data_IF_377345781766
#
_entry.id   IF_377345781766
#
_cell.length_a   1.000
_cell.length_b   1.000
_cell.length_c   1.000
_cell.angle_alpha   90.00
_cell.angle_beta   90.00
_cell.angle_gamma   90.00
#
_symmetry.space_group_name_H-M   'P 1'
#
loop_
_entity.id
_entity.type
_entity.pdbx_description
1 polymer ?
#
# COMPACT_ATOMS: atom_id res chain seq x y z
N UNK A 1 24.13 -5.28 16.51
CA UNK A 1 24.24 -6.80 15.51
C UNK A 1 22.41 -6.88 15.14
N UNK A 2 21.97 -5.93 14.19
CA UNK A 2 20.55 -6.02 13.55
C UNK A 2 20.38 -7.62 13.04
N UNK A 3 20.45 -8.27 13.57
CA UNK A 3 19.88 -9.57 12.95
C UNK A 3 18.79 -9.75 11.89
N UNK A 4 19.00 -8.56 10.52
CA UNK A 4 18.10 -8.60 9.72
C UNK A 4 17.87 -9.65 8.68
N UNK A 5 17.14 -10.10 8.57
CA UNK A 5 16.63 -11.01 7.10
C UNK A 5 16.92 -9.93 6.34
N UNK A 6 17.44 -10.52 5.69
CA UNK A 6 18.20 -9.88 4.26
C UNK A 6 17.29 -10.14 3.21
N UNK A 7 16.72 -9.03 2.58
CA UNK A 7 15.22 -9.50 1.79
C UNK A 7 15.59 -8.51 0.78
N UNK A 8 16.68 -7.45 0.22
CA UNK A 8 16.93 -6.53 -0.79
C UNK A 8 18.11 -5.84 -0.61
N UNK A 9 18.61 -5.29 -1.06
CA UNK A 9 19.01 -3.92 -1.14
C UNK A 9 18.78 -2.76 -0.03
N UNK A 10 19.55 -2.19 0.82
CA UNK A 10 18.92 -1.31 1.25
C UNK A 10 19.03 -0.12 0.92
N UNK A 11 17.59 0.75 1.20
CA UNK A 11 17.48 2.27 0.62
C UNK A 11 18.15 3.66 1.29
N UNK A 12 18.68 4.67 0.57
CA UNK A 12 18.78 5.29 1.57
C UNK A 12 18.23 6.50 0.85
N UNK A 13 17.38 7.14 2.03
CA UNK A 13 16.35 8.09 2.14
C UNK A 13 16.59 9.64 2.80
N UNK A 14 17.04 10.71 2.43
CA UNK A 14 18.10 11.43 3.59
C UNK A 14 18.37 10.97 4.80
N UNK A 15 18.30 11.14 6.09
CA UNK A 15 18.82 10.57 6.86
C UNK A 15 18.28 8.97 7.39
N UNK A 16 17.08 8.94 6.57
CA UNK A 16 16.54 7.64 6.90
C UNK A 16 17.46 6.24 5.61
N UNK A 17 17.35 5.22 6.63
CA UNK A 17 17.77 3.76 5.91
C UNK A 17 16.75 3.20 6.01
N UNK A 18 16.38 2.35 5.16
CA UNK A 18 14.94 1.57 4.99
C UNK A 18 15.24 0.40 4.20
N UNK A 19 14.99 -0.73 4.86
CA UNK A 19 15.13 -2.07 4.58
C UNK A 19 14.19 -2.70 3.63
N UNK A 20 14.55 -3.88 3.26
CA UNK A 20 13.72 -4.11 1.81
C UNK A 20 13.94 -5.88 2.32
N UNK A 21 11.97 -5.84 1.69
CA UNK A 21 11.78 -7.64 2.37
C UNK A 21 10.80 -8.01 1.69
N UNK A 22 9.92 -9.04 2.69
CA UNK A 22 8.22 -8.52 2.63
C UNK A 22 7.49 -7.96 3.20
N UNK A 23 8.24 -6.61 3.36
CA UNK A 23 7.99 -5.29 4.00
C UNK A 23 9.83 -4.76 4.21
N UNK A 24 9.39 -3.45 5.34
CA UNK A 24 10.40 -3.11 5.42
C UNK A 24 10.36 -2.20 6.71
N UNK A 25 11.68 -1.77 7.59
CA UNK A 25 11.34 -0.63 8.74
C UNK A 25 12.39 0.58 8.41
N UNK A 26 12.43 1.23 8.78
CA UNK A 26 13.28 2.37 8.98
C UNK A 26 14.03 2.49 9.92
N UNK A 27 15.80 2.24 9.74
CA UNK A 27 16.86 2.86 10.65
C UNK A 27 17.16 4.55 10.57
N UNK A 28 17.22 5.16 11.73
CA UNK A 28 17.95 6.25 11.85
C UNK A 28 19.59 6.20 11.49
N UNK A 29 19.96 7.07 10.36
CA UNK A 29 21.32 6.34 9.81
C UNK A 29 22.55 7.06 11.06
N UNK A 30 22.11 7.96 11.95
CA UNK A 30 22.86 8.51 12.87
C UNK A 30 23.16 8.06 13.78
N UNK A 31 22.13 7.28 14.07
CA UNK A 31 21.81 6.47 15.63
C UNK A 31 22.02 5.03 15.54
N UNK A 32 21.99 4.49 14.29
CA UNK A 32 21.61 3.15 13.92
C UNK A 32 20.35 2.53 14.49
N UNK A 33 19.50 3.45 14.93
CA UNK A 33 18.40 2.32 15.87
C UNK A 33 17.01 2.72 15.14
N UNK A 34 15.95 1.68 14.67
CA UNK A 34 14.96 1.71 14.69
C UNK A 34 13.57 2.70 14.61
N UNK A 35 13.48 3.59 14.13
CA UNK A 35 12.79 4.99 14.17
C UNK A 35 11.29 4.40 14.67
N UNK A 36 10.90 3.33 14.52
CA UNK A 36 9.34 2.99 14.63
C UNK A 36 8.84 3.22 13.36
N UNK A 37 8.87 3.48 12.48
CA UNK A 37 8.45 3.57 10.83
C UNK A 37 8.31 2.27 9.95
N UNK A 38 7.33 1.88 9.78
CA UNK A 38 7.13 0.32 8.83
C UNK A 38 6.12 0.67 7.54
N UNK A 39 6.93 -0.54 6.31
CA UNK A 39 5.60 -0.64 5.27
C UNK A 39 5.33 -2.16 5.95
N UNK A 40 4.56 -2.32 5.11
CA UNK A 40 3.71 -3.70 4.81
C UNK A 40 3.50 -3.84 3.25
N UNK A 41 4.54 -5.28 2.70
CA UNK A 41 3.70 -5.34 1.42
C UNK A 41 3.46 -7.08 1.19
N UNK A 42 2.43 -7.15 0.16
CA UNK A 42 2.38 -8.47 -0.45
C UNK A 42 3.40 -9.15 -1.19
N UNK A 43 3.11 -10.81 -1.45
CA UNK A 43 4.27 -11.20 -2.27
C UNK A 43 4.66 -10.09 -3.63
N UNK A 44 5.42 -10.26 -3.86
CA UNK A 44 6.64 -9.35 -5.03
C UNK A 44 8.09 -10.20 -5.10
N UNK A 45 8.63 -9.97 -6.08
CA UNK A 45 9.63 -10.70 -6.18
C UNK A 45 10.91 -9.21 -6.65
N UNK A 46 10.30 -7.73 -6.92
CA UNK A 46 11.00 -7.38 -6.97
C UNK A 46 12.10 -6.18 -5.43
N UNK A 47 12.72 -5.48 -5.55
CA UNK A 47 13.03 -4.51 -4.71
C UNK A 47 11.88 -3.29 -4.69
N UNK A 48 12.44 -2.83 -3.63
CA UNK A 48 11.39 -1.32 -3.24
C UNK A 48 12.48 0.08 -4.28
N UNK A 49 11.58 0.30 -4.84
CA UNK A 49 12.89 1.64 -5.38
C UNK A 49 12.06 2.90 -4.39
N UNK A 50 13.03 3.91 -4.40
CA UNK A 50 12.27 5.04 -3.69
C UNK A 50 12.98 6.40 -4.61
N UNK A 51 11.47 7.25 -4.33
CA UNK A 51 11.84 8.59 -5.09
C UNK A 51 11.78 9.96 -3.58
N UNK A 52 12.07 10.63 -4.19
CA UNK A 52 11.55 11.89 -3.08
C UNK A 52 10.29 11.59 -2.21
N UNK A 53 9.30 11.46 -2.67
CA UNK A 53 7.79 11.28 -2.14
C UNK A 53 7.52 9.68 -2.22
N UNK A 54 7.24 8.46 -2.73
CA UNK A 54 7.12 7.87 -3.11
C UNK A 54 8.41 6.03 -2.56
N UNK A 55 8.00 5.37 -1.56
CA UNK A 55 8.33 3.85 -2.05
C UNK A 55 7.46 3.45 -3.21
N UNK A 56 8.00 2.61 -4.69
CA UNK A 56 7.38 1.77 -4.85
C UNK A 56 7.83 0.39 -5.22
N UNK A 57 6.97 -0.74 -5.28
CA UNK A 57 7.52 -1.94 -5.31
C UNK A 57 6.19 -2.87 -5.72
N UNK A 58 6.41 -4.36 -6.05
CA UNK A 58 5.03 -5.12 -6.10
C UNK A 58 5.05 -5.46 -5.28
N UNK A 59 3.45 -5.54 -4.61
CA UNK A 59 2.55 -5.86 -3.84
C UNK A 59 1.33 -6.74 -3.90
N UNK A 60 1.67 -8.09 -4.70
CA UNK A 60 0.53 -8.44 -5.11
C UNK A 60 1.13 -7.87 -6.72
N UNK A 61 0.43 -7.07 -6.97
CA UNK A 61 -0.01 -6.06 -8.15
C UNK A 61 0.93 -4.96 -7.89
N UNK A 62 0.97 -3.77 -8.41
CA UNK A 62 1.87 -2.25 -8.48
C UNK A 62 1.51 -1.92 -7.13
N UNK A 63 2.44 -1.55 -6.00
CA UNK A 63 2.19 -1.29 -5.13
C UNK A 63 3.34 0.44 -4.73
N UNK A 64 2.45 0.49 -3.75
CA UNK A 64 3.34 2.09 -3.45
C UNK A 64 3.21 2.40 -1.52
N UNK A 65 4.15 2.97 -0.79
CA UNK A 65 3.83 3.72 0.13
C UNK A 65 4.55 5.00 0.31
N UNK A 66 3.36 5.85 0.56
CA UNK A 66 3.87 7.55 0.24
C UNK A 66 4.89 7.77 1.92
N UNK A 67 6.26 8.58 1.51
CA UNK A 67 7.26 8.57 2.57
C UNK A 67 7.15 9.62 3.50
N UNK A 68 6.10 10.84 2.88
CA UNK A 68 5.70 11.87 3.60
C UNK A 68 4.80 11.73 4.70
N UNK A 69 3.73 10.81 4.24
CA UNK A 69 2.88 10.15 5.55
C UNK A 69 2.42 8.77 5.92
N UNK A 70 1.87 8.84 6.93
CA UNK A 70 1.70 7.71 7.60
C UNK A 70 0.20 6.94 6.86
N UNK A 71 -0.04 6.85 5.98
CA UNK A 71 -1.06 6.42 4.86
C UNK A 71 -1.03 4.78 4.51
N UNK A 72 -0.03 4.06 4.84
CA UNK A 72 0.38 2.58 4.45
C UNK A 72 0.51 2.50 3.10
N UNK A 73 0.21 1.13 3.17
CA UNK A 73 0.79 0.79 1.67
C UNK A 73 -0.38 0.70 0.68
N UNK A 74 -0.65 1.11 -0.41
CA UNK A 74 -1.57 1.60 -1.53
C UNK A 74 -1.03 0.33 -2.38
N UNK A 75 -2.34 0.10 -3.29
CA UNK A 75 -1.57 -0.78 -4.44
C UNK A 75 -2.71 0.05 -5.63
N UNK A 76 -2.25 0.13 -6.88
CA UNK A 76 -2.81 0.65 -8.11
C UNK A 76 -3.52 -0.44 -8.87
N UNK A 77 -3.17 -1.43 -8.72
CA UNK A 77 -4.18 -2.86 -8.81
C UNK A 77 -3.47 -3.33 -10.37
N UNK A 78 -4.46 -4.29 -11.18
CA UNK A 78 -4.60 -4.48 -12.79
C UNK A 78 -3.19 -4.59 -13.21
N UNK A 79 -2.44 -4.08 -12.51
CA UNK A 79 -0.66 -4.33 -13.28
C UNK A 79 0.52 -4.53 -12.69
N UNK A 80 1.85 -4.77 -12.55
CA UNK A 80 2.99 -4.72 -11.67
C UNK A 80 4.23 -4.57 -12.32
N UNK A 81 4.66 -4.29 -11.59
CA UNK A 81 6.51 -4.24 -11.83
C UNK A 81 6.86 -5.98 -12.31
N UNK A 82 7.74 -6.24 -13.15
CA UNK A 82 8.26 -6.96 -13.58
C UNK A 82 9.36 -7.59 -12.22
N UNK A 83 9.96 -9.01 -12.21
CA UNK A 83 10.98 -9.76 -11.36
C UNK A 83 12.04 -8.93 -11.53
N UNK A 84 12.37 -7.97 -12.57
CA UNK A 84 13.78 -7.30 -12.53
C UNK A 84 13.60 -5.86 -12.40
N UNK A 85 12.21 -5.42 -13.54
CA UNK A 85 11.94 -4.01 -13.87
C UNK A 85 11.34 -3.62 -12.98
N UNK A 86 11.38 -2.61 -11.97
CA UNK A 86 10.63 -1.61 -11.24
C UNK A 86 10.26 -0.60 -11.81
N UNK A 87 8.92 -0.16 -10.63
CA UNK A 87 8.27 0.72 -11.22
C UNK A 87 9.21 2.34 -10.76
N UNK A 88 8.92 3.38 -11.32
CA UNK A 88 9.68 4.18 -11.43
C UNK A 88 9.41 5.14 -11.51
N UNK A 89 8.88 6.11 -10.34
CA UNK A 89 8.62 7.33 -10.42
C UNK A 89 9.35 8.32 -10.90
N UNK A 90 8.86 9.42 -11.64
CA UNK A 90 10.14 10.25 -12.43
C UNK A 90 9.22 11.46 -13.01
N UNK A 91 9.52 12.31 -12.58
CA UNK A 91 8.95 13.59 -13.65
C UNK A 91 7.60 13.57 -13.14
N UNK A 92 6.93 13.37 -12.06
CA UNK A 92 5.58 13.31 -12.12
C UNK A 92 4.80 12.22 -12.83
N UNK A 93 5.53 11.40 -13.39
CA UNK A 93 4.88 10.04 -13.99
C UNK A 93 5.58 8.78 -13.16
N UNK A 94 4.60 7.79 -13.02
CA UNK A 94 5.08 6.86 -12.93
C UNK A 94 5.33 5.37 -13.84
N UNK A 95 6.46 4.98 -14.29
CA UNK A 95 6.87 4.28 -15.61
C UNK A 95 6.87 2.54 -14.81
N UNK A 96 6.03 2.20 -15.42
CA UNK A 96 5.79 0.76 -15.29
C UNK A 96 6.39 0.25 -16.62
N UNK A 97 7.97 -0.11 -17.08
CA UNK A 97 8.27 -0.80 -18.01
C UNK A 97 7.81 -2.40 -17.99
N UNK A 98 7.53 -2.61 -19.44
CA UNK A 98 7.14 -4.04 -19.55
C UNK A 98 8.74 -5.07 -19.54
N UNK A 99 8.63 -5.90 -18.73
CA UNK A 99 9.34 -7.11 -18.44
C UNK A 99 8.66 -8.66 -18.30
N UNK A 100 7.40 -9.03 -19.07
CA UNK A 100 7.13 -10.13 -18.47
C UNK A 100 7.50 -11.69 -19.02
N UNK A 101 7.60 -11.81 -20.10
CA UNK A 101 7.92 -12.74 -21.20
C UNK A 101 8.38 -14.15 -20.83
N UNK A 102 8.95 -14.22 -19.45
CA UNK A 102 9.68 -15.89 -18.85
C UNK A 102 8.85 -15.56 -17.86
N UNK A 103 7.96 -14.63 -17.12
CA UNK A 103 7.15 -14.94 -16.07
C UNK A 103 5.65 -14.84 -15.95
N UNK A 104 5.38 -16.07 -15.26
CA UNK A 104 4.11 -17.08 -15.60
C UNK A 104 3.44 -16.53 -14.36
N UNK A 105 3.76 -15.14 -13.42
CA UNK A 105 2.90 -14.79 -12.12
C UNK A 105 1.75 -14.08 -12.72
N UNK A 106 0.57 -14.38 -11.46
CA UNK A 106 -0.19 -13.13 -12.14
C UNK A 106 -0.10 -12.16 -12.24
N UNK A 107 -0.73 -10.84 -12.71
CA UNK A 107 -0.90 -9.60 -13.09
C UNK A 107 0.40 -9.23 -14.51
N UNK A 108 0.36 -10.28 -15.43
CA UNK A 108 1.22 -10.40 -16.79
C UNK A 108 1.27 -8.67 -17.28
N UNK A 109 1.78 -7.99 -17.70
CA UNK A 109 1.45 -7.05 -18.36
C UNK A 109 3.03 -6.81 -19.45
N UNK A 110 2.21 -7.18 -20.89
CA UNK A 110 2.80 -7.75 -22.01
C UNK A 110 3.23 -5.65 -22.62
N UNK A 111 3.24 -4.99 -21.68
CA UNK A 111 3.07 -3.47 -22.30
C UNK A 111 3.62 -2.60 -21.43
N UNK A 112 4.81 -1.54 -21.75
CA UNK A 112 4.96 -0.43 -20.98
C UNK A 112 4.11 0.52 -20.57
N UNK A 113 3.64 0.98 -19.16
CA UNK A 113 2.84 1.90 -18.88
C UNK A 113 3.40 3.09 -18.34
N UNK A 114 2.68 4.32 -18.70
CA UNK A 114 3.21 5.85 -17.60
C UNK A 114 1.97 6.31 -17.59
N UNK A 115 1.85 5.99 -15.64
CA UNK A 115 0.59 6.95 -15.14
C UNK A 115 1.36 7.94 -14.61
N UNK A 116 0.00 8.88 -14.70
CA UNK A 116 0.07 9.91 -14.15
C UNK A 116 -0.96 10.57 -12.94
N UNK A 117 -0.22 11.54 -11.85
CA UNK A 117 -1.34 11.74 -11.24
C UNK A 117 -2.62 12.17 -11.75
N UNK A 118 -3.65 11.93 -11.44
CA UNK A 118 -5.26 12.51 -11.45
C UNK A 118 -5.57 12.91 -10.04
N UNK A 119 -5.69 14.17 -9.84
CA UNK A 119 -6.56 14.92 -8.86
C UNK A 119 -7.96 14.26 -8.55
N UNK A 120 -8.60 13.98 -7.01
CA UNK A 120 -9.75 14.02 -6.97
C UNK A 120 -9.51 12.33 -7.19
N UNK A 121 -8.95 11.38 -7.13
CA UNK A 121 -9.15 9.62 -7.35
C UNK A 121 -9.03 9.65 -5.69
N UNK A 122 -9.60 8.92 -5.03
CA UNK A 122 -9.38 8.20 -3.84
C UNK A 122 -8.26 7.41 -3.63
N UNK A 123 -7.54 7.16 -2.76
CA UNK A 123 -6.38 6.53 -2.80
C UNK A 123 -6.90 5.37 -1.31
N UNK A 124 -6.76 4.11 -1.84
CA UNK A 124 -6.90 2.97 -0.72
C UNK A 124 -5.72 2.49 -0.43
N UNK A 125 -5.49 2.34 0.62
CA UNK A 125 -4.35 1.43 1.87
C UNK A 125 -4.30 0.46 2.70
N UNK A 126 -3.39 -0.47 2.97
CA UNK A 126 -3.55 -1.01 3.90
C UNK A 126 -2.43 -0.70 5.23
N UNK A 127 -2.36 -2.21 5.84
CA UNK A 127 -1.21 -2.44 7.13
C UNK A 127 -0.73 -0.83 8.03
N UNK A 128 -1.85 -0.12 8.04
CA UNK A 128 -1.83 1.49 9.00
C UNK A 128 -1.79 0.78 10.54
N UNK A 129 -2.09 -0.39 10.87
CA UNK A 129 -1.87 -0.74 12.20
C UNK A 129 -0.07 -0.30 12.32
N UNK A 130 0.79 -0.61 11.69
CA UNK A 130 1.66 -0.25 11.98
C UNK A 130 2.46 0.94 11.78
N UNK A 131 2.17 1.71 12.01
CA UNK A 131 2.16 3.29 12.18
C UNK A 131 1.95 3.38 13.69
N UNK A 132 1.47 2.67 14.46
CA UNK A 132 0.75 3.47 15.44
C UNK A 132 2.43 3.29 16.72
N UNK A 133 2.55 4.17 16.87
CA UNK A 133 3.87 4.21 17.86
C UNK A 133 3.02 4.24 19.79
N UNK A 134 2.42 5.13 19.60
CA UNK A 134 1.11 5.68 20.42
C UNK A 134 0.14 4.59 20.23
N UNK A 135 -0.85 4.67 22.08
CA UNK A 135 -2.35 3.71 21.70
C UNK A 135 -3.18 4.60 20.91
N UNK A 136 -4.20 4.33 20.22
CA UNK A 136 -5.21 4.61 19.23
C UNK A 136 -6.35 5.38 20.05
N UNK A 137 -6.51 6.06 19.88
CA UNK A 137 -7.10 7.01 20.86
C UNK A 137 -8.78 6.82 19.65
N UNK A 138 -8.88 6.98 18.84
CA UNK A 138 -9.86 6.53 17.80
C UNK A 138 -9.53 6.44 16.65
N UNK A 139 -11.01 5.57 16.09
CA UNK A 139 -10.84 5.17 14.58
C UNK A 139 -12.02 4.91 14.45
N UNK A 140 -12.22 4.68 12.35
CA UNK A 140 -13.58 4.51 12.13
C UNK A 140 -13.28 2.88 11.33
N UNK A 141 -14.34 2.58 10.92
CA UNK A 141 -14.17 1.85 10.21
C UNK A 141 -15.58 2.02 9.16
N UNK A 142 -14.79 1.08 7.91
CA UNK A 142 -15.57 1.77 6.79
C UNK A 142 -16.19 0.60 5.96
N UNK A 143 -17.41 0.42 6.44
CA UNK A 143 -17.89 -0.89 5.89
C UNK A 143 -17.94 -1.24 4.31
N UNK A 144 -17.32 -1.82 3.92
CA UNK A 144 -16.96 -2.24 2.49
C UNK A 144 -16.13 -1.69 1.20
N UNK A 145 -15.26 -0.48 2.25
CA UNK A 145 -14.40 -0.07 1.31
C UNK A 145 -13.60 -1.24 0.97
N UNK A 146 -12.49 -0.96 0.24
CA UNK A 146 -11.85 -1.27 -0.85
C UNK A 146 -10.36 -1.64 -0.32
N UNK A 147 -9.97 -0.83 0.89
CA UNK A 147 -8.73 -0.71 1.69
C UNK A 147 -8.93 0.34 2.74
N UNK A 148 -8.04 0.98 3.44
CA UNK A 148 -7.93 1.82 4.38
C UNK A 148 -7.68 3.04 4.00
N UNK A 149 -8.17 4.39 4.48
CA UNK A 149 -8.27 5.27 4.38
C UNK A 149 -7.75 6.40 5.31
N UNK A 150 -7.24 7.75 5.13
CA UNK A 150 -7.03 9.00 5.98
C UNK A 150 -8.66 9.98 5.76
N UNK A 151 -9.48 10.89 6.19
CA UNK A 151 -10.25 12.08 6.35
C UNK A 151 -9.09 12.77 6.55
N UNK A 152 -9.87 14.49 6.31
CA UNK A 152 -9.29 15.38 6.40
C UNK A 152 -8.81 15.58 7.37
N UNK A 153 -9.17 15.38 8.72
CA UNK A 153 -8.77 15.51 9.50
C UNK A 153 -7.94 14.67 10.40
N UNK A 154 -7.23 13.61 10.00
CA UNK A 154 -6.45 12.39 10.16
C UNK A 154 -6.96 11.29 10.72
N UNK A 155 -8.24 10.90 11.31
CA UNK A 155 -9.01 9.91 11.36
C UNK A 155 -7.99 8.94 10.36
N UNK A 156 -8.09 7.86 10.83
CA UNK A 156 -8.40 6.36 10.15
C UNK A 156 -8.90 6.20 9.90
N UNK A 157 -9.58 5.48 8.88
CA UNK A 157 -10.62 4.86 8.79
C UNK A 157 -10.13 3.10 8.25
N UNK A 158 -10.40 2.19 8.41
CA UNK A 158 -9.61 0.55 8.12
C UNK A 158 -11.22 0.26 7.42
N UNK A 159 -10.81 -0.36 6.25
CA UNK A 159 -11.72 -1.31 5.22
C UNK A 159 -12.57 -2.38 6.49
N UNK A 160 -13.95 -3.20 6.38
CA UNK A 160 -14.69 -3.83 6.66
C UNK A 160 -15.55 -4.65 5.92
N UNK A 161 -15.55 -6.17 5.46
CA UNK A 161 -14.57 -6.89 6.09
C UNK A 161 -13.18 -6.29 5.38
N UNK A 162 -12.11 -6.75 5.44
CA UNK A 162 -10.44 -6.34 5.07
C UNK A 162 -10.40 -7.28 3.61
N UNK A 163 -10.25 -6.23 3.08
CA UNK A 163 -9.94 -6.56 1.50
C UNK A 163 -9.07 -6.44 0.48
N UNK A 164 -8.32 -4.92 1.03
CA UNK A 164 -7.27 -4.62 0.83
C UNK A 164 -5.87 -5.24 1.10
N UNK A 165 -5.57 -6.30 2.36
CA UNK A 165 -4.67 -6.73 2.14
C UNK A 165 -4.44 -6.93 3.94
N UNK A 166 -3.12 -6.75 5.13
CA UNK A 166 -3.28 -7.42 6.16
C UNK A 166 -3.61 -6.00 6.87
N UNK A 167 -4.76 -6.42 8.16
CA UNK A 167 -5.16 -5.31 8.59
C UNK A 167 -5.60 -5.98 10.24
N UNK A 168 -5.68 -4.96 11.05
CA UNK A 168 -6.50 -5.52 11.94
C UNK A 168 -7.68 -6.02 12.25
N UNK A 169 -7.51 -7.53 13.00
CA UNK A 169 -8.75 -7.99 13.77
C UNK A 169 -10.08 -7.45 14.41
N UNK A 170 -11.09 -7.20 13.33
CA UNK A 170 -12.39 -6.57 14.21
C UNK A 170 -13.38 -7.25 14.44
N UNK A 171 -13.62 -7.70 15.87
CA UNK A 171 -15.19 -8.73 15.81
C UNK A 171 -16.54 -7.55 16.26
N UNK A 172 -17.03 -7.82 15.33
CA UNK A 172 -18.09 -6.30 14.72
C UNK A 172 -19.26 -7.55 14.87
N UNK A 173 -20.49 -7.04 15.71
CA UNK A 173 -21.66 -7.40 15.66
C UNK A 173 -22.67 -6.83 14.92
N UNK A 174 -23.39 -7.09 14.16
CA UNK A 174 -24.24 -5.44 13.27
C UNK A 174 -25.87 -6.08 13.92
N UNK A 175 -26.31 -5.19 14.29
CA UNK A 175 -28.04 -5.32 14.31
C UNK A 175 -28.73 -4.78 13.62
N UNK A 176 -30.12 -4.77 12.75
CA UNK A 176 -30.12 -6.45 12.98
C UNK A 176 -29.04 -7.44 11.97
N UNK A 177 -29.22 -8.93 13.15
CA UNK A 177 -28.50 -9.71 11.82
C UNK A 177 -28.89 -9.80 10.27
N UNK A 178 -29.32 -9.30 9.54
CA UNK A 178 -29.47 -9.56 8.35
C UNK A 178 -28.24 -8.96 7.28
N UNK A 179 -26.91 -9.91 7.69
CA UNK A 179 -25.91 -9.54 6.40
C UNK A 179 -26.18 -9.20 4.82
N UNK A 180 -27.06 -10.13 4.29
CA UNK A 180 -27.65 -9.68 2.59
C UNK A 180 -27.73 -7.85 2.87
N UNK A 181 -28.64 -7.53 3.43
CA UNK A 181 -28.72 -6.30 3.51
C UNK A 181 -27.19 -4.85 3.43
N UNK A 182 -26.24 -6.03 4.38
CA UNK A 182 -25.05 -4.40 4.11
C UNK A 182 -24.82 -5.32 2.40
N UNK A 183 -24.29 -6.22 2.26
CA UNK A 183 -23.66 -6.60 0.93
C UNK A 183 -24.17 -6.46 -0.41
N UNK A 184 -25.47 -6.06 -0.21
CA UNK A 184 -26.65 -5.27 -1.14
C UNK A 184 -25.73 -3.70 -1.62
N UNK A 185 -25.79 -3.19 -0.23
CA UNK A 185 -25.20 -1.38 -0.46
C UNK A 185 -23.36 -1.53 -0.92
N UNK A 186 -22.87 -3.07 -0.74
CA UNK A 186 -21.42 -3.07 -1.10
C UNK A 186 -21.61 -3.17 -3.05
N UNK A 187 -22.54 -3.98 -3.65
CA UNK A 187 -22.68 -3.69 -5.50
C UNK A 187 -23.32 -2.83 -5.65
N UNK A 188 -24.35 -1.88 -5.03
CA UNK A 188 -25.16 -0.77 -5.72
C UNK A 188 -24.63 0.44 -5.60
N UNK A 189 -23.51 0.43 -4.35
CA UNK A 189 -22.94 1.95 -4.46
C UNK A 189 -22.86 1.95 -5.88
N UNK A 190 -23.13 3.32 -6.45
CA UNK A 190 -22.46 3.59 -7.99
C UNK A 190 -21.21 4.17 -7.89
N UNK A 191 -20.23 3.12 -8.69
CA UNK A 191 -19.26 3.89 -9.41
C UNK A 191 -18.86 5.17 -9.30
N UNK A 192 -17.92 5.90 -8.81
CA UNK A 192 -17.98 7.56 -9.63
C UNK A 192 -17.41 7.69 -11.01
N UNK A 193 -17.56 6.47 -12.17
CA UNK A 193 -17.57 6.19 -12.76
C UNK A 193 -19.06 5.95 -13.67
N UNK A 194 -20.21 5.83 -13.06
CA UNK A 194 -21.38 5.79 -13.23
C UNK A 194 -22.26 6.95 -13.90
N UNK A 195 -21.56 8.13 -13.56
CA UNK A 195 -22.21 9.62 -13.20
C UNK A 195 -21.65 9.99 -14.38
N UNK A 196 -21.10 9.67 -15.54
CA UNK A 196 -20.86 10.36 -16.72
C UNK A 196 -21.58 10.28 -18.14
#
# INVERSE_FOLDING_TARGET
DLKLKYGGPLLIHHDRLITNGGGGFEIDIKTGKPTGWKYSRMYGCNTAVGSEHLLTFRSGAAGFCDLTGDSGTGNLGGFRSSCTSNLIPADGVLNAPDYTRTCSCSYQLQTSLALVHMPGIESWTFGNENFFSEPVKSFGLNLGAPGDSRDKAGTLWFDYPSVGGPGPKFDVQFEPTNPERFLCLLYTSPSPRDDR
#
